data_IF_997890465461
#
_entry.id   IF_997890465461
#
_cell.length_a   1.000
_cell.length_b   1.000
_cell.length_c   1.000
_cell.angle_alpha   90.00
_cell.angle_beta   90.00
_cell.angle_gamma   90.00
#
_symmetry.space_group_name_H-M   'P 1'
#
loop_
_entity.id
_entity.type
_entity.pdbx_description
1 polymer ?
#
# COMPACT_ATOMS: atom_id res chain seq x y z
N UNK A 1 -9.54 -8.07 3.24
CA UNK A 1 -9.46 -6.88 2.40
C UNK A 1 -10.62 -6.21 3.50
N UNK A 2 -9.79 -4.60 3.75
CA UNK A 2 -10.22 -3.80 4.27
C UNK A 2 -10.47 -2.52 3.31
N UNK A 3 -11.04 -1.91 4.03
CA UNK A 3 -12.57 -0.77 3.28
C UNK A 3 -10.99 0.25 2.59
N UNK A 4 -10.12 0.19 3.44
CA UNK A 4 -9.20 1.20 2.51
C UNK A 4 -8.61 0.80 1.07
N UNK A 5 -8.08 -0.97 1.20
CA UNK A 5 -7.86 -1.73 0.19
C UNK A 5 -8.85 -1.72 -0.55
N UNK A 6 -9.73 -1.79 -0.75
CA UNK A 6 -10.87 -1.74 -1.63
C UNK A 6 -10.51 -0.18 -2.07
N UNK A 7 -11.27 0.80 -1.74
CA UNK A 7 -11.50 2.32 -2.19
C UNK A 7 -10.12 2.82 -2.82
N UNK A 8 -9.08 2.45 -2.86
CA UNK A 8 -7.72 2.36 -3.34
C UNK A 8 -7.90 1.40 -5.21
N UNK A 9 -8.33 0.22 -5.33
CA UNK A 9 -8.84 -0.53 -5.92
C UNK A 9 -9.46 -0.27 -6.90
N UNK A 10 -10.34 -0.01 -6.46
CA UNK A 10 -11.96 0.60 -7.20
C UNK A 10 -11.58 1.75 -8.37
N UNK A 11 -10.74 2.73 -7.58
CA UNK A 11 -10.25 3.83 -8.68
C UNK A 11 -9.90 2.97 -10.05
N UNK A 12 -9.10 2.35 -9.76
CA UNK A 12 -8.36 1.45 -11.07
C UNK A 12 -9.09 0.96 -12.21
N UNK A 13 -9.92 0.35 -12.06
CA UNK A 13 -10.72 -0.60 -13.07
C UNK A 13 -11.96 -0.36 -13.92
N UNK A 14 -12.27 1.28 -14.05
CA UNK A 14 -12.93 2.29 -14.76
C UNK A 14 -12.56 2.91 -16.04
N UNK A 15 -10.78 3.61 -15.86
CA UNK A 15 -10.60 4.20 -16.67
C UNK A 15 -9.23 4.25 -17.58
N UNK A 16 -8.67 4.05 -18.22
CA UNK A 16 -7.41 4.05 -18.62
C UNK A 16 -6.76 4.41 -19.31
N UNK A 17 -7.15 5.48 -18.50
CA UNK A 17 -5.73 6.83 -18.61
C UNK A 17 -5.56 7.13 -16.50
N UNK A 18 -5.14 6.24 -16.22
CA UNK A 18 -5.07 6.47 -14.45
C UNK A 18 -3.14 6.36 -14.00
N UNK A 19 -2.69 7.50 -13.40
CA UNK A 19 -1.41 7.48 -13.15
C UNK A 19 -0.74 6.05 -12.42
N UNK A 20 -1.54 5.83 -11.44
CA UNK A 20 -1.08 4.52 -10.96
C UNK A 20 -2.19 3.26 -11.22
N UNK A 21 -1.43 2.04 -10.86
CA UNK A 21 -2.34 1.30 -10.40
C UNK A 21 -2.45 0.78 -9.33
N UNK A 22 -3.18 0.14 -8.76
CA UNK A 22 -3.16 -0.50 -7.51
C UNK A 22 -3.96 -2.16 -7.33
N UNK A 23 -3.51 -2.65 -6.30
CA UNK A 23 -3.43 -4.06 -6.00
C UNK A 23 -3.71 -4.28 -4.87
N UNK A 24 -5.17 -5.60 -3.88
CA UNK A 24 -4.33 -5.87 -2.80
C UNK A 24 -3.38 -7.16 -2.47
N UNK A 25 -2.34 -7.09 -1.59
CA UNK A 25 -1.55 -8.08 -0.98
C UNK A 25 -2.30 -8.71 -0.41
N UNK A 26 -1.33 -10.12 -0.35
CA UNK A 26 -1.74 -11.17 0.61
C UNK A 26 -2.13 -10.34 2.52
N UNK A 27 -1.22 -9.51 2.71
CA UNK A 27 -1.49 -9.18 4.06
C UNK A 27 -2.63 -8.25 3.60
N UNK A 28 -4.05 -8.47 4.61
CA UNK A 28 -4.99 -7.74 4.58
C UNK A 28 -4.50 -5.79 4.92
N UNK A 29 -3.54 -5.45 5.70
CA UNK A 29 -2.81 -4.32 5.48
C UNK A 29 -2.16 -3.58 4.42
N UNK A 30 -1.60 -5.02 3.35
CA UNK A 30 -0.41 -4.40 2.21
C UNK A 30 -1.39 -4.06 1.00
N UNK A 31 -0.92 -3.34 0.27
CA UNK A 31 -1.20 -2.85 -1.19
C UNK A 31 -0.06 -2.69 -2.41
N UNK A 32 0.14 -3.19 -3.52
CA UNK A 32 1.04 -3.08 -4.34
C UNK A 32 0.52 -1.76 -5.27
N UNK A 33 1.44 -1.14 -5.38
CA UNK A 33 1.23 -0.03 -6.39
C UNK A 33 2.41 0.17 -7.57
N UNK A 34 1.79 0.47 -8.52
CA UNK A 34 2.45 0.48 -9.70
C UNK A 34 2.18 1.52 -11.20
N UNK A 35 2.95 2.26 -11.67
CA UNK A 35 2.68 2.77 -12.62
C UNK A 35 1.64 2.87 -13.50
N UNK A 36 0.59 3.41 -13.59
CA UNK A 36 -0.24 3.18 -14.48
C UNK A 36 -0.32 2.81 -16.05
N UNK A 37 1.53 3.66 -16.61
CA UNK A 37 1.91 2.83 -17.98
C UNK A 37 2.83 2.40 -17.21
N UNK A 38 3.83 1.31 -18.43
CA UNK A 38 4.79 0.87 -18.34
C UNK A 38 5.73 2.34 -18.95
N UNK A 39 7.06 2.85 -17.74
CA UNK A 39 8.15 3.39 -18.18
C UNK A 39 8.40 3.30 -19.78
N UNK A 40 8.71 3.56 -20.43
CA UNK A 40 9.27 3.58 -22.18
C UNK A 40 10.94 3.08 -22.13
N UNK A 41 11.48 2.74 -23.30
CA UNK A 41 13.17 2.43 -23.16
C UNK A 41 14.05 3.52 -23.13
N UNK A 42 13.71 4.91 -23.25
CA UNK A 42 14.66 5.78 -23.06
C UNK A 42 15.03 6.10 -21.86
N UNK A 43 16.76 6.56 -21.79
CA UNK A 43 17.10 6.89 -20.64
C UNK A 43 16.19 8.19 -19.44
N UNK A 44 16.17 8.95 -20.35
CA UNK A 44 15.24 10.20 -19.58
C UNK A 44 14.09 9.26 -18.55
N UNK A 45 13.58 8.45 -19.02
CA UNK A 45 12.48 8.19 -18.00
C UNK A 45 13.56 7.56 -16.53
N UNK A 46 14.59 7.15 -16.74
CA UNK A 46 14.72 6.81 -15.19
C UNK A 46 14.75 7.87 -14.30
N UNK A 47 14.79 9.61 -14.92
CA UNK A 47 14.30 11.14 -13.93
C UNK A 47 13.20 11.10 -13.70
N UNK A 48 12.40 10.00 -14.10
CA UNK A 48 10.31 9.90 -13.57
C UNK A 48 10.50 9.28 -12.52
N UNK A 49 11.34 7.87 -12.51
CA UNK A 49 10.42 6.79 -11.60
C UNK A 49 10.61 6.94 -10.17
N UNK A 50 11.44 7.85 -9.33
CA UNK A 50 11.04 8.42 -7.96
C UNK A 50 10.08 9.19 -8.03
N UNK A 51 9.70 10.38 -8.76
CA UNK A 51 8.60 11.52 -8.95
C UNK A 51 7.66 10.36 -8.70
N UNK A 52 7.05 9.42 -9.79
CA UNK A 52 6.27 8.25 -9.74
C UNK A 52 5.69 7.96 -8.51
N UNK A 53 6.86 7.06 -8.16
CA UNK A 53 6.63 6.77 -6.70
C UNK A 53 6.36 7.46 -5.38
N UNK A 54 6.88 8.58 -5.25
CA UNK A 54 6.56 9.83 -4.37
C UNK A 54 4.85 9.95 -4.14
N UNK A 55 4.44 10.27 -6.02
CA UNK A 55 2.79 10.59 -6.62
C UNK A 55 2.28 9.36 -5.69
N UNK A 56 2.80 8.32 -6.02
CA UNK A 56 1.61 6.60 -5.19
C UNK A 56 1.79 6.76 -3.55
N UNK A 57 3.05 7.35 -3.24
CA UNK A 57 2.84 7.50 -1.43
C UNK A 57 2.00 8.54 -0.84
N UNK A 58 2.07 9.62 -1.87
CA UNK A 58 0.73 10.85 -1.28
C UNK A 58 -0.65 10.32 -2.19
N UNK A 59 -0.97 9.65 -3.35
CA UNK A 59 -2.21 9.11 -3.25
C UNK A 59 -2.62 8.14 -2.32
N UNK A 60 -2.19 7.59 -1.67
CA UNK A 60 -1.92 6.06 -1.07
C UNK A 60 -2.06 7.62 1.15
N UNK A 61 -1.35 8.12 1.11
CA UNK A 61 -1.44 8.87 2.21
C UNK A 61 -2.74 9.09 2.21
N UNK A 62 -3.58 10.09 1.68
CA UNK A 62 -4.84 10.85 1.35
C UNK A 62 -5.79 10.35 1.89
N UNK A 63 -5.82 8.99 1.75
CA UNK A 63 -6.51 7.71 1.96
C UNK A 63 -6.58 7.19 3.19
N UNK A 64 -5.56 7.72 4.01
CA UNK A 64 -5.43 6.76 5.62
C UNK A 64 -6.21 7.94 6.59
N UNK A 65 -6.81 7.02 7.93
CA UNK A 65 -7.22 7.52 9.04
C UNK A 65 -6.45 8.18 9.61
N UNK A 66 -6.61 9.11 10.61
CA UNK A 66 -5.59 9.66 11.00
C UNK A 66 -4.92 9.25 12.50
N UNK A 67 -5.02 7.88 12.32
CA UNK A 67 -4.10 6.91 13.32
C UNK A 67 -3.08 6.24 12.29
N UNK A 68 -3.46 6.48 11.24
CA UNK A 68 -3.00 5.31 9.88
C UNK A 68 -1.47 5.75 9.27
N UNK A 69 -0.49 4.96 9.34
CA UNK A 69 0.69 5.87 8.28
C UNK A 69 0.83 4.39 7.60
N UNK A 70 1.63 5.03 6.54
CA UNK A 70 2.19 4.40 5.18
C UNK A 70 3.47 3.98 5.32
N UNK A 71 3.87 2.73 5.59
CA UNK A 71 5.47 2.61 5.37
C UNK A 71 5.79 1.51 4.24
N UNK A 72 6.69 1.55 3.82
CA UNK A 72 7.87 0.81 2.80
C UNK A 72 8.15 -0.11 3.65
N UNK A 73 8.05 -1.38 3.93
CA UNK A 73 9.17 -1.78 4.74
C UNK A 73 8.93 -3.75 4.07
N UNK A 74 9.78 -4.51 3.96
CA UNK A 74 9.59 -5.68 3.53
C UNK A 74 8.99 -6.95 4.76
N UNK A 75 9.13 -6.50 6.09
CA UNK A 75 8.79 -7.20 6.80
C UNK A 75 8.20 -6.49 8.46
N UNK A 76 7.08 -6.83 9.01
CA UNK A 76 7.12 -5.93 10.16
C UNK A 76 7.72 -6.67 11.31
N UNK A 77 8.27 -5.75 11.86
CA UNK A 77 9.12 -6.42 13.35
C UNK A 77 8.09 -7.45 14.25
N UNK A 78 7.00 -6.59 14.48
CA UNK A 78 6.41 -7.31 15.65
C UNK A 78 5.25 -8.58 14.72
N UNK A 79 5.35 -9.26 13.86
CA UNK A 79 4.76 -9.75 13.09
C UNK A 79 5.11 -11.29 13.30
N UNK A 80 3.83 -12.08 14.11
CA UNK A 80 3.79 -13.28 14.87
C UNK A 80 4.03 -13.29 16.01
N UNK A 81 4.37 -11.66 16.62
CA UNK A 81 4.19 -11.61 18.05
C UNK A 81 2.74 -11.93 18.90
N UNK A 82 2.99 -13.25 19.82
CA UNK A 82 1.36 -13.17 20.19
C UNK A 82 1.13 -12.19 21.33
N UNK A 83 0.24 -11.62 21.38
CA UNK A 83 -0.37 -10.52 22.80
C UNK A 83 -1.52 -11.34 23.17
N UNK A 84 -0.89 -11.12 24.78
CA UNK A 84 -2.21 -11.98 25.24
C UNK A 84 -3.27 -11.01 25.76
N UNK A 85 -4.16 -10.52 25.69
CA UNK A 85 -5.39 -9.33 26.15
C UNK A 85 -5.98 -10.34 26.68
N UNK A 86 -6.61 -9.98 27.50
CA UNK A 86 -8.31 -10.91 28.29
C UNK A 86 -8.51 -12.09 27.69
N UNK A 87 -8.10 -13.20 28.31
CA UNK A 87 -8.52 -14.63 27.97
C UNK A 87 -8.59 -15.47 26.60
N UNK A 88 -7.80 -13.87 25.76
CA UNK A 88 -7.82 -14.49 24.25
C UNK A 88 -6.44 -14.89 23.48
N UNK A 89 -5.42 -15.51 22.89
CA UNK A 89 -4.47 -15.38 22.35
C UNK A 89 -4.57 -15.22 20.66
N UNK A 90 -4.42 -14.06 20.55
CA UNK A 90 -4.97 -13.04 18.95
C UNK A 90 -2.93 -13.24 18.52
N UNK A 91 -3.02 -13.77 16.79
CA UNK A 91 -1.64 -12.95 16.54
C UNK A 91 -2.15 -11.65 16.24
N UNK A 92 -0.96 -10.46 16.36
CA UNK A 92 -1.19 -9.59 15.79
C UNK A 92 -1.31 -9.52 14.52
N UNK A 93 -2.12 -10.03 13.56
CA UNK A 93 -2.23 -10.27 12.45
C UNK A 93 -2.28 -8.86 11.05
N UNK A 94 -2.67 -7.95 11.91
CA UNK A 94 -2.45 -5.84 11.21
C UNK A 94 -2.37 -5.01 12.83
N UNK A 95 -1.20 -4.16 12.58
CA UNK A 95 -1.44 -3.16 13.61
C UNK A 95 -2.56 -2.28 13.29
N UNK A 96 -3.42 -1.78 14.33
CA UNK A 96 -4.01 -0.77 13.73
C UNK A 96 -4.18 0.12 13.03
N UNK A 97 -2.76 0.39 12.58
CA UNK A 97 -2.19 1.99 12.01
C UNK A 97 -0.93 1.97 10.77
N UNK A 98 -0.65 0.49 10.28
CA UNK A 98 0.02 0.20 9.54
C UNK A 98 -0.95 0.07 8.19
N UNK A 99 -0.52 0.90 7.07
CA UNK A 99 -0.12 -0.04 5.58
C UNK A 99 0.78 0.50 4.78
N UNK A 100 1.37 -1.31 4.41
CA UNK A 100 2.29 -1.92 3.83
C UNK A 100 2.61 -1.50 2.05
N UNK A 101 3.19 -0.77 1.47
CA UNK A 101 3.07 -0.65 0.23
C UNK A 101 4.60 -1.34 -0.40
N UNK A 102 4.83 -2.43 -0.72
CA UNK A 102 4.84 -2.73 -1.96
C UNK A 102 5.90 -1.92 -2.95
N UNK A 103 7.00 -1.54 -3.15
CA UNK A 103 7.43 -0.55 -4.04
C UNK A 103 7.03 -0.81 -5.55
#
# INVERSE_FOLDING_TARGET
MNYFSLQICVLCLYNSNVKSLWRPEYGAYMIEGTPGKPYGGLLAHFNIVEANMRYRREEAQQLLGPDEVLMTITNFPRYAKLQYTDDYCYFCLSPPHLCVIDP
#
